data_IF_261151707547
#
_entry.id   IF_261151707547
#
_cell.length_a   1.000
_cell.length_b   1.000
_cell.length_c   1.000
_cell.angle_alpha   90.00
_cell.angle_beta   90.00
_cell.angle_gamma   90.00
#
_symmetry.space_group_name_H-M   'P 1'
#
loop_
_entity.id
_entity.type
_entity.pdbx_description
1 polymer ?
#
# COMPACT_ATOMS: atom_id res chain seq x y z
N UNK A 1 -31.67 -7.11 65.37
CA UNK A 1 -30.83 -5.67 64.66
C UNK A 1 -29.43 -6.62 63.92
N UNK A 2 -30.54 -7.21 62.60
CA UNK A 2 -29.16 -7.98 61.62
C UNK A 2 -27.98 -6.95 61.04
N UNK A 3 -27.12 -6.86 61.69
CA UNK A 3 -26.08 -5.98 60.75
C UNK A 3 -25.37 -6.98 59.95
N UNK A 4 -25.96 -6.75 58.84
CA UNK A 4 -25.17 -7.22 57.68
C UNK A 4 -23.72 -6.69 57.19
N UNK A 5 -23.48 -7.92 57.75
CA UNK A 5 -21.95 -7.77 57.31
C UNK A 5 -21.63 -8.07 55.57
N UNK A 6 -20.80 -6.81 54.83
CA UNK A 6 -20.91 -7.59 53.72
C UNK A 6 -19.33 -7.81 53.64
N UNK A 7 -19.27 -9.18 53.26
CA UNK A 7 -17.98 -9.93 53.39
C UNK A 7 -17.54 -8.92 52.08
N UNK A 8 -15.98 -8.20 52.64
CA UNK A 8 -15.43 -7.65 52.08
C UNK A 8 -14.08 -8.62 51.34
N UNK A 9 -13.59 -8.13 49.86
CA UNK A 9 -12.86 -9.27 49.47
C UNK A 9 -11.77 -9.44 49.60
N UNK A 10 -11.36 -10.88 50.19
CA UNK A 10 -9.92 -10.80 50.37
C UNK A 10 -8.82 -10.22 49.75
N UNK A 11 -7.98 -10.12 50.52
CA UNK A 11 -6.21 -9.36 49.94
C UNK A 11 -6.02 -10.35 48.45
N UNK A 12 -6.43 -11.80 48.27
CA UNK A 12 -6.01 -12.77 47.71
C UNK A 12 -6.56 -12.15 46.25
N UNK A 13 -8.04 -12.20 46.53
CA UNK A 13 -8.95 -11.97 45.46
C UNK A 13 -9.18 -10.93 44.99
N UNK A 14 -8.64 -9.61 45.43
CA UNK A 14 -8.11 -8.16 44.78
C UNK A 14 -6.74 -8.66 43.85
N UNK A 15 -6.15 -9.01 44.53
CA UNK A 15 -4.60 -9.58 43.70
C UNK A 15 -5.09 -10.24 42.65
N UNK A 16 -5.79 -11.36 42.53
CA UNK A 16 -6.05 -12.64 41.70
C UNK A 16 -6.88 -11.33 40.30
N UNK A 17 -7.80 -11.13 40.54
CA UNK A 17 -9.13 -10.27 39.71
C UNK A 17 -7.74 -8.84 38.97
N UNK A 18 -7.37 -8.36 40.26
CA UNK A 18 -6.11 -7.20 39.35
C UNK A 18 -5.44 -7.91 38.32
N UNK A 19 -4.98 -9.04 38.12
CA UNK A 19 -3.96 -9.71 37.56
C UNK A 19 -4.38 -10.18 36.38
N UNK A 20 -6.11 -10.41 36.80
CA UNK A 20 -6.47 -10.98 35.29
C UNK A 20 -6.94 -9.96 34.43
N UNK A 21 -7.58 -8.37 35.09
CA UNK A 21 -7.66 -7.27 34.29
C UNK A 21 -6.46 -6.98 33.77
N UNK A 22 -5.40 -6.75 34.30
CA UNK A 22 -4.02 -6.68 33.35
C UNK A 22 -3.93 -7.84 32.38
N UNK A 23 -3.74 -8.74 32.22
CA UNK A 23 -3.85 -9.74 31.34
C UNK A 23 -4.78 -9.42 30.40
N UNK A 24 -6.19 -8.99 30.50
CA UNK A 24 -6.92 -8.75 29.33
C UNK A 24 -6.94 -7.24 28.83
N UNK A 25 -6.65 -6.21 29.42
CA UNK A 25 -6.00 -5.23 29.09
C UNK A 25 -5.05 -5.38 27.78
N UNK A 26 -3.73 -5.92 28.76
CA UNK A 26 -2.80 -5.72 27.36
C UNK A 26 -2.89 -6.95 26.35
N UNK A 27 -3.98 -7.78 26.78
CA UNK A 27 -4.06 -8.57 25.48
C UNK A 27 -5.00 -7.80 24.34
N UNK A 28 -5.96 -7.27 24.64
CA UNK A 28 -6.71 -6.51 24.01
C UNK A 28 -6.56 -5.11 23.07
N UNK A 29 -4.96 -4.65 23.79
CA UNK A 29 -4.09 -3.55 23.38
C UNK A 29 -3.48 -3.76 22.74
N UNK A 30 -3.24 -4.94 22.23
CA UNK A 30 -1.97 -5.18 21.38
C UNK A 30 -2.96 -5.88 20.69
N UNK A 31 -3.76 -6.43 20.67
CA UNK A 31 -4.90 -6.83 19.44
C UNK A 31 -5.20 -5.86 18.55
N UNK A 32 -5.84 -4.85 19.09
CA UNK A 32 -6.30 -3.94 18.57
C UNK A 32 -5.39 -2.58 18.08
N UNK A 33 -4.21 -2.45 18.89
CA UNK A 33 -2.90 -1.53 17.72
C UNK A 33 -2.41 -2.52 16.50
N UNK A 34 -2.93 -4.15 16.69
CA UNK A 34 -2.53 -4.88 15.40
C UNK A 34 -3.10 -4.73 14.27
N UNK A 35 -4.53 -4.64 14.45
CA UNK A 35 -5.74 -4.50 13.70
C UNK A 35 -5.51 -3.19 13.22
N UNK A 36 -5.39 -2.15 13.32
CA UNK A 36 -5.25 -0.82 13.41
C UNK A 36 -4.42 -0.58 12.24
N UNK A 37 -3.08 -1.31 12.65
CA UNK A 37 -1.91 -1.28 11.32
C UNK A 37 -1.82 -2.24 10.63
N UNK A 38 -3.14 -2.69 10.69
CA UNK A 38 -2.84 -4.13 9.66
C UNK A 38 -4.09 -3.63 8.44
N UNK A 39 -5.21 -2.77 8.81
CA UNK A 39 -6.14 -2.16 8.10
C UNK A 39 -5.54 -0.87 7.45
N UNK A 40 -4.67 -0.02 8.04
CA UNK A 40 -3.97 1.05 7.64
C UNK A 40 -3.22 0.66 6.31
N UNK A 41 -2.40 -0.66 6.59
CA UNK A 41 -1.65 -0.90 5.72
C UNK A 41 -2.28 -1.97 4.16
N UNK A 42 -3.15 -2.06 4.52
CA UNK A 42 -4.65 -2.73 3.30
C UNK A 42 -5.45 -1.45 2.60
N UNK A 43 -5.52 -0.26 3.48
CA UNK A 43 -6.05 0.51 2.81
C UNK A 43 -4.87 1.11 1.85
N UNK A 44 -3.42 1.33 1.98
CA UNK A 44 -2.71 2.05 1.57
C UNK A 44 -2.67 1.35 0.76
N UNK A 45 -2.28 -0.20 0.11
CA UNK A 45 -2.20 -1.05 -0.77
C UNK A 45 -3.52 -0.93 -1.64
N UNK A 46 -4.59 -0.62 -0.97
CA UNK A 46 -5.73 -0.69 -1.86
C UNK A 46 -5.63 0.68 -3.06
N UNK A 47 -5.16 1.58 -2.11
CA UNK A 47 -4.77 3.24 -3.02
C UNK A 47 -4.28 3.09 -3.44
N UNK A 48 -2.74 2.34 -3.49
CA UNK A 48 -1.71 1.87 -4.27
C UNK A 48 -2.15 0.77 -5.54
N UNK A 49 -2.71 0.07 -5.45
CA UNK A 49 -3.75 -0.95 -6.46
C UNK A 49 -4.44 0.04 -7.51
N UNK A 50 -5.41 0.90 -6.82
CA UNK A 50 -6.54 1.51 -7.47
C UNK A 50 -5.60 2.83 -8.56
N UNK A 51 -4.63 3.95 -8.25
CA UNK A 51 -3.95 4.20 -8.73
C UNK A 51 -2.72 3.42 -9.59
N UNK A 52 -2.51 2.49 -9.91
CA UNK A 52 -1.67 1.47 -10.43
C UNK A 52 -2.42 1.10 -11.78
N UNK A 53 -3.87 0.84 -11.84
CA UNK A 53 -4.87 0.34 -12.49
C UNK A 53 -4.88 1.56 -12.89
N UNK A 54 -5.11 2.93 -12.92
CA UNK A 54 -5.04 4.10 -13.49
C UNK A 54 -4.06 4.32 -14.33
N UNK A 55 -3.07 4.37 -13.85
CA UNK A 55 -1.64 4.24 -14.83
C UNK A 55 -1.37 3.33 -16.05
N UNK A 56 -2.35 2.08 -15.39
CA UNK A 56 -2.07 1.20 -16.50
C UNK A 56 -3.04 1.11 -17.59
N UNK A 57 -4.29 1.69 -17.60
CA UNK A 57 -5.48 2.29 -18.63
C UNK A 57 -4.47 3.54 -19.39
N UNK A 58 -4.14 4.40 -18.52
CA UNK A 58 -3.35 5.20 -19.31
C UNK A 58 -2.72 5.11 -20.05
N UNK A 59 -1.36 3.84 -19.78
CA UNK A 59 -0.92 3.59 -20.84
C UNK A 59 -1.41 2.49 -21.97
N UNK A 60 -2.75 2.27 -22.06
CA UNK A 60 -3.29 1.05 -23.04
C UNK A 60 -3.66 2.66 -24.00
N UNK A 61 -3.67 3.57 -23.77
CA UNK A 61 -4.70 4.70 -24.18
C UNK A 61 -3.65 4.41 -25.75
N UNK A 62 -4.23 5.39 -26.72
CA UNK A 62 -3.22 5.78 -27.80
C UNK A 62 -2.52 6.62 -27.85
N UNK A 63 -2.24 7.68 -27.24
CA UNK A 63 -1.26 8.89 -27.12
C UNK A 63 -0.67 8.02 -26.53
N UNK A 64 0.24 6.80 -24.98
CA UNK A 64 1.02 6.30 -24.82
C UNK A 64 1.44 4.90 -25.11
N UNK A 65 0.38 4.26 -26.00
CA UNK A 65 0.75 2.90 -26.70
C UNK A 65 1.73 3.34 -27.81
N UNK A 66 1.60 4.67 -28.57
CA UNK A 66 2.35 4.96 -30.06
C UNK A 66 3.61 5.24 -29.38
N UNK A 67 3.85 5.69 -27.96
CA UNK A 67 4.96 6.75 -27.40
C UNK A 67 5.42 5.56 -26.58
N UNK A 68 5.42 4.55 -26.40
CA UNK A 68 6.29 3.30 -25.56
C UNK A 68 7.44 2.89 -26.27
N UNK A 69 7.48 3.13 -27.60
CA UNK A 69 9.14 2.99 -28.15
C UNK A 69 9.39 4.40 -27.69
N UNK A 70 9.16 5.72 -27.32
CA UNK A 70 9.97 6.84 -27.33
C UNK A 70 10.92 6.44 -26.16
N UNK A 71 12.27 6.70 -26.51
CA UNK A 71 13.11 6.34 -25.67
C UNK A 71 13.56 7.97 -24.77
N UNK A 72 12.76 8.90 -25.31
CA UNK A 72 12.32 10.59 -24.73
C UNK A 72 11.13 11.06 -24.58
N UNK A 73 10.41 10.50 -24.22
CA UNK A 73 9.16 10.66 -23.77
C UNK A 73 9.17 11.35 -22.40
N UNK A 74 8.46 12.53 -22.39
CA UNK A 74 8.49 13.14 -21.11
C UNK A 74 6.91 12.79 -20.88
N UNK A 75 6.63 11.96 -19.64
CA UNK A 75 5.05 11.88 -19.32
C UNK A 75 4.68 12.85 -18.81
N UNK A 76 3.28 13.23 -19.02
CA UNK A 76 2.31 14.48 -18.31
C UNK A 76 1.99 14.16 -16.72
N UNK A 77 2.87 14.26 -15.82
CA UNK A 77 2.68 14.07 -14.78
C UNK A 77 1.19 14.52 -14.32
N UNK A 78 0.16 15.68 -14.61
CA UNK A 78 -1.16 16.73 -14.13
C UNK A 78 -2.14 15.31 -14.84
N UNK A 79 -1.82 14.46 -16.12
CA UNK A 79 -3.04 13.92 -16.63
C UNK A 79 -3.40 12.28 -15.81
N UNK A 80 -2.72 11.75 -14.68
CA UNK A 80 -2.63 10.78 -14.01
C UNK A 80 -3.74 11.00 -12.36
N UNK A 81 -3.89 12.51 -12.22
CA UNK A 81 -4.11 12.42 -11.02
C UNK A 81 -3.18 12.26 -9.67
N UNK A 82 -2.47 12.49 -10.02
CA UNK A 82 -0.71 11.72 -9.23
C UNK A 82 0.21 13.06 -9.10
N UNK A 83 -0.37 14.12 -8.76
CA UNK A 83 0.31 15.64 -8.23
C UNK A 83 0.95 15.27 -6.89
N UNK A 84 0.62 14.11 -6.18
CA UNK A 84 1.12 14.09 -4.76
C UNK A 84 1.95 12.80 -5.10
N UNK A 85 2.48 12.13 -5.62
CA UNK A 85 2.93 11.32 -5.95
C UNK A 85 4.25 11.52 -7.14
N UNK A 86 5.66 11.62 -6.95
CA UNK A 86 6.52 12.00 -7.37
C UNK A 86 7.29 10.29 -8.25
N UNK A 87 6.46 10.19 -9.62
CA UNK A 87 6.99 9.19 -10.53
C UNK A 87 8.05 9.56 -11.62
N UNK A 88 8.42 8.12 -11.33
CA UNK A 88 10.04 8.96 -12.21
C UNK A 88 9.80 6.97 -13.24
N UNK A 89 9.73 7.73 -14.83
CA UNK A 89 9.72 6.84 -15.37
C UNK A 89 10.86 6.33 -16.16
N UNK A 90 11.36 5.21 -16.07
CA UNK A 90 12.89 4.67 -16.26
C UNK A 90 13.20 4.25 -14.66
N UNK A 91 14.27 3.46 -14.50
CA UNK A 91 14.98 3.49 -13.22
C UNK A 91 15.71 4.19 -12.64
N UNK A 92 15.66 5.84 -12.94
CA UNK A 92 16.85 6.11 -12.43
C UNK A 92 16.79 6.26 -10.97
N UNK A 93 17.50 6.13 -9.92
CA UNK A 93 17.52 5.58 -8.95
C UNK A 93 17.54 7.38 -8.19
N UNK A 94 16.54 8.11 -8.65
CA UNK A 94 16.44 9.28 -8.05
C UNK A 94 15.29 9.00 -5.98
N UNK A 95 15.82 8.79 -4.86
CA UNK A 95 15.96 9.26 -3.58
C UNK A 95 14.29 9.89 -3.32
N UNK A 96 14.23 10.65 -4.17
CA UNK A 96 12.85 11.56 -4.05
C UNK A 96 11.54 10.61 -4.82
N UNK A 97 12.00 9.68 -5.40
CA UNK A 97 10.58 9.25 -5.70
C UNK A 97 9.65 8.08 -5.25
N UNK A 98 7.94 8.23 -5.18
CA UNK A 98 7.66 7.56 -4.63
C UNK A 98 7.22 6.29 -5.74
N UNK A 99 7.23 6.07 -7.01
CA UNK A 99 6.64 5.10 -7.73
C UNK A 99 7.68 5.08 -8.97
N UNK A 100 8.18 3.86 -9.32
CA UNK A 100 9.07 3.55 -10.41
C UNK A 100 8.04 3.30 -11.61
N UNK A 101 8.81 3.34 -12.53
CA UNK A 101 7.51 2.62 -13.78
C UNK A 101 8.93 2.22 -14.54
N UNK A 102 8.69 0.70 -14.89
CA UNK A 102 10.04 0.42 -16.04
C UNK A 102 9.45 -0.19 -16.56
N UNK A 103 9.57 0.46 -18.16
CA UNK A 103 9.55 -0.41 -19.13
C UNK A 103 10.29 -1.25 -20.39
N UNK A 104 10.34 -1.96 -20.36
CA UNK A 104 10.85 -3.22 -20.78
C UNK A 104 10.26 -3.53 -22.30
N UNK A 105 11.20 -3.16 -23.54
CA UNK A 105 10.55 -4.16 -25.10
C UNK A 105 10.83 -5.36 -24.87
N UNK A 106 10.23 -6.13 -25.03
CA UNK A 106 10.51 -7.65 -25.01
C UNK A 106 10.26 -8.38 -26.46
N UNK A 107 9.49 -7.59 -27.36
CA UNK A 107 9.82 -8.19 -28.70
C UNK A 107 9.41 -6.85 -29.81
N UNK A 108 10.13 -6.56 -30.21
CA UNK A 108 10.15 -5.44 -32.09
C UNK A 108 9.35 -5.59 -32.67
N UNK A 109 8.75 -6.62 -32.93
CA UNK A 109 8.19 -7.21 -34.07
C UNK A 109 6.25 -7.53 -33.90
N UNK A 110 6.23 -7.81 -32.77
CA UNK A 110 5.07 -7.32 -31.92
C UNK A 110 4.43 -6.70 -31.06
N UNK A 111 5.66 -5.25 -31.32
CA UNK A 111 5.44 -4.42 -30.22
C UNK A 111 4.57 -4.59 -28.90
N UNK A 112 5.68 -5.57 -28.24
CA UNK A 112 5.52 -6.10 -27.11
C UNK A 112 6.34 -5.65 -25.79
N UNK A 113 5.65 -5.05 -24.58
CA UNK A 113 6.33 -4.29 -23.58
C UNK A 113 6.06 -4.70 -22.43
N UNK A 114 7.08 -4.68 -21.13
CA UNK A 114 6.84 -5.54 -20.18
C UNK A 114 6.80 -3.94 -19.54
N UNK A 115 5.88 -3.58 -18.47
CA UNK A 115 6.10 -2.71 -17.50
C UNK A 115 5.60 -2.90 -16.03
N UNK A 116 6.72 -3.11 -15.37
CA UNK A 116 7.05 -2.88 -13.93
C UNK A 116 6.45 -1.41 -13.11
N UNK A 117 5.39 -1.60 -12.49
CA UNK A 117 5.37 -0.46 -11.36
C UNK A 117 5.19 -0.56 -9.93
N UNK A 118 6.72 -0.29 -9.73
CA UNK A 118 7.45 -0.69 -8.45
C UNK A 118 6.95 0.90 -7.20
N UNK A 119 6.08 0.66 -6.32
CA UNK A 119 6.01 1.46 -4.82
C UNK A 119 6.63 1.29 -3.82
N UNK A 120 7.87 2.26 -3.46
CA UNK A 120 9.04 2.34 -3.12
C UNK A 120 8.76 2.53 -1.53
N UNK A 121 7.61 3.19 -1.26
CA UNK A 121 6.86 3.64 0.34
C UNK A 121 6.23 2.27 0.95
N UNK A 122 5.51 1.70 0.16
CA UNK A 122 4.63 0.80 0.82
C UNK A 122 5.07 -0.98 0.36
N UNK A 123 5.88 -1.08 -0.56
CA UNK A 123 6.56 -2.39 -0.94
C UNK A 123 5.37 -3.41 -1.30
N UNK A 124 5.20 -2.09 -2.78
CA UNK A 124 3.89 -3.01 -3.45
C UNK A 124 4.72 -2.92 -4.91
N UNK A 125 4.09 -3.93 -5.86
CA UNK A 125 4.66 -3.59 -7.08
C UNK A 125 3.89 -4.88 -7.80
N UNK A 126 3.47 -4.06 -8.87
CA UNK A 126 2.60 -4.36 -10.54
C UNK A 126 3.22 -4.48 -11.58
N UNK A 127 3.18 -5.96 -12.11
CA UNK A 127 3.76 -6.24 -13.97
C UNK A 127 2.74 -6.40 -14.62
N UNK A 128 2.81 -5.69 -15.82
CA UNK A 128 2.13 -5.80 -17.17
C UNK A 128 2.57 -6.00 -18.63
N UNK A 129 1.87 -6.98 -19.10
CA UNK A 129 2.34 -7.11 -20.62
C UNK A 129 1.39 -6.11 -21.70
N UNK A 130 1.86 -5.05 -22.52
CA UNK A 130 0.95 -4.40 -23.09
C UNK A 130 1.47 -4.37 -24.30
N UNK A 131 0.76 -5.10 -25.22
CA UNK A 131 0.98 -4.75 -27.13
C UNK A 131 0.38 -3.29 -28.05
N UNK A 132 1.43 -3.19 -28.77
CA UNK A 132 1.42 -1.81 -29.19
C UNK A 132 0.69 -2.58 -30.53
N UNK A 133 -0.52 -2.22 -31.05
CA UNK A 133 -0.70 -2.34 -32.30
C UNK A 133 -0.15 -1.77 -33.37
#
# INVERSE_FOLDING_TARGET
MNIYQKDGFSLIEIIISLTIIVILVAGFSTALVGSLKSEKQLNEQHKARRITNSIIENLKTEKYRTRLNDSNIAWDEDEYNLSEYNINFKANVDNNTDIVINIEEKDISDNLYFVEITWKNINYSSEILLSGD
#
